data_IF_669762640323
#
_entry.id   IF_669762640323
#
_cell.length_a   1.000
_cell.length_b   1.000
_cell.length_c   1.000
_cell.angle_alpha   90.00
_cell.angle_beta   90.00
_cell.angle_gamma   90.00
#
_symmetry.space_group_name_H-M   'P 1'
#
loop_
_entity.id
_entity.type
_entity.pdbx_description
1 polymer ?
#
# COMPACT_ATOMS: atom_id res chain seq x y z
N UNK A 1 -30.89 -23.35 7.16
CA UNK A 1 -30.78 -21.97 7.30
C UNK A 1 -29.66 -21.94 8.17
N UNK A 2 -28.73 -21.29 7.67
CA UNK A 2 -27.33 -20.79 8.28
C UNK A 2 -27.83 -19.60 8.83
N UNK A 3 -28.11 -19.56 10.46
CA UNK A 3 -27.86 -18.29 11.01
C UNK A 3 -26.37 -17.73 11.14
N UNK A 4 -25.85 -16.78 10.39
CA UNK A 4 -24.84 -16.22 11.07
C UNK A 4 -24.86 -14.84 12.26
N UNK A 5 -24.51 -15.97 13.13
CA UNK A 5 -24.02 -15.36 14.19
C UNK A 5 -23.25 -14.21 14.19
N UNK A 6 -23.45 -12.73 14.07
CA UNK A 6 -22.71 -11.69 13.94
C UNK A 6 -22.24 -11.27 15.46
N UNK A 7 -21.21 -12.24 15.74
CA UNK A 7 -20.60 -12.04 17.61
C UNK A 7 -19.73 -10.68 16.94
N UNK A 8 -20.10 -9.75 17.84
CA UNK A 8 -19.70 -8.26 18.15
C UNK A 8 -17.65 -9.39 18.22
N UNK A 9 -16.39 -8.99 17.24
CA UNK A 9 -15.19 -8.87 17.87
C UNK A 9 -14.83 -8.78 19.13
N UNK A 10 -14.75 -9.34 20.01
CA UNK A 10 -13.97 -8.51 21.12
C UNK A 10 -12.92 -8.38 20.79
N UNK A 11 -11.76 -7.36 21.55
CA UNK A 11 -11.00 -7.16 21.39
C UNK A 11 -10.08 -8.40 22.11
N UNK A 12 -8.22 -8.66 21.45
CA UNK A 12 -7.51 -9.71 21.85
C UNK A 12 -7.64 -9.29 23.39
N UNK A 13 -6.34 -10.20 24.16
CA UNK A 13 -6.08 -9.67 25.32
C UNK A 13 -4.93 -9.13 25.18
N UNK A 14 -3.92 -9.44 24.70
CA UNK A 14 -2.82 -8.40 24.11
C UNK A 14 -2.33 -8.66 22.57
N UNK A 15 -1.95 -7.82 22.27
CA UNK A 15 -1.64 -7.87 20.83
C UNK A 15 0.76 -7.05 20.97
N UNK A 16 1.15 -7.74 19.85
CA UNK A 16 2.41 -7.58 20.23
C UNK A 16 3.06 -6.12 19.04
N UNK A 17 3.70 -4.98 19.43
CA UNK A 17 4.03 -4.26 18.70
C UNK A 17 5.83 -4.59 18.48
N UNK A 18 5.67 -4.22 16.77
CA UNK A 18 7.33 -4.93 16.36
C UNK A 18 7.53 -3.42 16.23
N UNK A 19 8.75 -2.71 16.25
CA UNK A 19 10.03 -1.72 16.15
C UNK A 19 11.29 -2.11 15.58
N UNK A 20 12.04 -1.77 14.43
CA UNK A 20 13.45 -2.43 14.36
C UNK A 20 12.91 -3.54 14.57
N UNK A 21 14.15 -4.28 15.45
CA UNK A 21 14.47 -5.39 15.52
C UNK A 21 13.91 -5.97 17.56
N UNK A 22 12.68 -4.93 17.67
CA UNK A 22 11.74 -5.09 19.13
C UNK A 22 10.51 -5.12 19.04
N UNK A 23 10.26 -6.38 20.04
CA UNK A 23 8.97 -7.00 20.47
C UNK A 23 8.61 -6.67 21.32
N UNK A 24 7.15 -5.52 21.75
CA UNK A 24 7.07 -5.95 23.24
C UNK A 24 5.27 -6.19 23.14
N UNK A 25 4.96 -6.86 24.13
CA UNK A 25 3.60 -6.65 24.27
C UNK A 25 3.03 -5.87 25.14
N UNK A 26 1.84 -5.87 24.57
CA UNK A 26 1.04 -4.47 25.14
C UNK A 26 -0.50 -4.89 24.81
N UNK A 27 -1.13 -3.86 25.91
CA UNK A 27 -3.18 -4.31 25.69
C UNK A 27 -3.26 -3.76 24.62
N UNK A 28 -4.12 -3.93 23.77
CA UNK A 28 -4.66 -3.22 22.50
C UNK A 28 -5.53 -2.43 23.25
N UNK A 29 -4.75 -1.11 22.77
CA UNK A 29 -5.50 0.47 22.83
C UNK A 29 -6.62 1.21 22.51
N UNK A 30 -7.57 1.19 23.06
CA UNK A 30 -9.34 1.87 22.70
C UNK A 30 -8.92 2.76 21.72
N UNK A 31 -8.01 3.74 21.08
CA UNK A 31 -7.63 4.27 20.46
C UNK A 31 -6.44 4.40 19.67
N UNK A 32 -6.71 5.30 18.57
CA UNK A 32 -5.02 5.73 17.90
C UNK A 32 -4.21 6.02 18.75
N UNK A 33 -4.79 7.50 19.23
CA UNK A 33 -3.95 8.48 20.06
C UNK A 33 -3.42 7.93 21.21
N UNK A 34 -3.85 6.62 22.24
CA UNK A 34 -3.55 5.66 23.20
C UNK A 34 -2.63 4.87 22.73
N UNK A 35 -2.30 4.48 21.34
CA UNK A 35 -1.55 3.24 21.07
C UNK A 35 -0.36 4.45 20.08
N UNK A 36 -0.24 5.11 20.23
CA UNK A 36 0.82 6.46 19.93
C UNK A 36 1.62 6.73 21.16
N UNK A 37 0.78 7.24 21.73
CA UNK A 37 1.61 7.10 23.64
C UNK A 37 2.19 5.97 24.15
N UNK A 38 1.33 4.65 24.15
CA UNK A 38 2.42 3.41 24.30
C UNK A 38 3.29 3.05 23.36
N UNK A 39 3.19 3.08 22.16
CA UNK A 39 4.42 3.18 21.54
C UNK A 39 5.35 3.98 21.42
N UNK A 40 4.98 5.36 22.13
CA UNK A 40 6.27 6.43 22.36
C UNK A 40 7.05 5.89 23.99
N UNK A 41 6.05 5.18 25.00
CA UNK A 41 6.52 5.16 25.85
C UNK A 41 7.08 3.63 25.97
N UNK A 42 6.93 2.93 25.09
CA UNK A 42 7.48 1.55 25.62
C UNK A 42 9.05 1.87 24.42
N UNK A 43 8.94 2.16 23.45
CA UNK A 43 9.94 2.60 22.81
C UNK A 43 11.05 3.92 22.81
N UNK A 44 11.67 3.86 23.53
CA UNK A 44 12.38 5.12 23.80
C UNK A 44 13.06 5.96 22.55
N UNK A 45 13.24 4.91 21.16
CA UNK A 45 13.50 5.53 20.25
C UNK A 45 12.54 6.22 19.41
N UNK A 46 11.49 6.32 19.85
CA UNK A 46 9.87 7.29 19.43
C UNK A 46 9.39 8.62 20.02
N UNK A 47 10.37 8.62 21.66
CA UNK A 47 9.68 9.45 22.06
C UNK A 47 10.40 10.57 22.00
N UNK A 48 10.80 11.39 21.08
CA UNK A 48 11.35 12.34 20.17
C UNK A 48 10.67 12.50 18.67
N UNK A 49 10.00 11.06 18.30
CA UNK A 49 9.17 11.24 17.00
C UNK A 49 8.25 11.96 17.13
N UNK A 50 7.52 13.21 16.07
CA UNK A 50 6.57 13.32 16.10
C UNK A 50 5.38 12.28 15.69
N UNK A 51 4.31 12.41 16.46
CA UNK A 51 2.96 11.70 16.59
C UNK A 51 2.65 11.05 15.39
N UNK A 52 2.29 12.15 13.97
CA UNK A 52 2.13 12.29 12.46
C UNK A 52 3.13 11.24 11.58
N UNK A 53 4.45 11.07 12.24
CA UNK A 53 5.18 11.05 11.55
C UNK A 53 5.83 8.87 12.48
N UNK A 54 4.45 8.56 12.98
CA UNK A 54 4.39 7.38 13.47
C UNK A 54 3.36 6.58 12.52
N UNK A 55 3.19 5.66 12.11
CA UNK A 55 2.10 4.90 11.33
C UNK A 55 2.32 2.88 12.08
N UNK A 56 1.32 3.13 12.09
CA UNK A 56 0.97 0.91 12.36
C UNK A 56 0.56 0.60 11.30
N UNK A 57 1.05 -0.45 11.15
CA UNK A 57 0.84 -1.28 9.90
C UNK A 57 0.39 -2.83 10.33
N UNK A 58 -0.02 -3.62 9.26
CA UNK A 58 0.04 -4.97 10.02
C UNK A 58 -0.17 -5.86 8.54
N UNK A 59 0.48 -6.87 8.39
CA UNK A 59 0.21 -7.68 7.33
C UNK A 59 -1.09 -8.52 7.22
N UNK A 60 -1.29 -8.24 6.08
CA UNK A 60 -2.54 -9.04 5.71
C UNK A 60 -2.47 -9.60 4.28
N UNK A 61 -3.34 -10.81 4.15
CA UNK A 61 -3.24 -11.82 2.95
C UNK A 61 -4.95 -11.70 2.15
N UNK A 62 -4.40 -10.44 1.31
CA UNK A 62 -5.55 -10.71 0.39
C UNK A 62 -5.84 -11.16 -0.83
N UNK A 63 -7.25 -11.81 -1.02
CA UNK A 63 -7.56 -12.87 -1.70
C UNK A 63 -6.35 -13.87 -2.32
N UNK A 64 -6.15 -14.87 -1.63
CA UNK A 64 -5.44 -15.68 -1.18
C UNK A 64 -3.91 -15.45 -2.05
N UNK A 65 -3.80 -13.75 -2.22
CA UNK A 65 -2.04 -13.10 -2.71
C UNK A 65 -1.31 -13.63 -1.49
N UNK A 66 0.02 -13.18 -1.98
CA UNK A 66 1.38 -13.01 -0.60
C UNK A 66 0.97 -11.99 -0.05
N UNK A 67 1.74 -12.21 1.34
CA UNK A 67 1.39 -11.34 2.21
C UNK A 67 1.53 -9.81 1.93
N UNK A 68 0.53 -8.73 2.53
CA UNK A 68 1.10 -7.47 2.24
C UNK A 68 1.04 -6.81 3.70
N UNK A 69 2.15 -5.84 3.46
CA UNK A 69 2.10 -4.88 4.26
C UNK A 69 1.01 -3.84 3.98
N UNK A 70 0.22 -3.49 5.10
CA UNK A 70 -1.17 -2.68 4.94
C UNK A 70 -1.40 -1.73 6.76
N UNK A 71 -1.42 -0.15 5.85
CA UNK A 71 -1.22 0.64 7.08
C UNK A 71 -2.87 0.73 7.99
N UNK A 72 -2.66 1.05 8.73
CA UNK A 72 -3.86 1.60 9.62
C UNK A 72 -4.21 2.40 10.20
N UNK A 73 -5.26 2.63 9.47
CA UNK A 73 -5.77 4.15 9.82
C UNK A 73 -6.41 4.66 11.18
N UNK A 74 -6.28 5.58 11.27
CA UNK A 74 -7.23 6.46 12.76
C UNK A 74 -8.29 5.54 12.78
N UNK A 75 -8.90 5.97 12.01
CA UNK A 75 -10.79 5.76 11.58
C UNK A 75 -10.82 4.27 11.96
N UNK A 76 -9.73 3.37 11.27
CA UNK A 76 -9.56 1.86 11.41
C UNK A 76 -9.31 0.90 12.85
N UNK A 77 -8.54 1.57 13.46
CA UNK A 77 -8.03 1.02 14.56
C UNK A 77 -8.40 0.09 15.06
N UNK A 78 -9.58 0.85 15.40
CA UNK A 78 -10.33 -0.05 16.63
C UNK A 78 -11.05 -1.45 15.87
N UNK A 79 -11.00 -1.92 14.45
CA UNK A 79 -12.27 -2.83 13.83
C UNK A 79 -10.50 -3.68 13.34
N UNK A 80 -9.10 -2.89 13.25
CA UNK A 80 -8.34 -3.80 12.82
C UNK A 80 -7.67 -4.04 13.79
N UNK A 81 -7.39 -3.61 15.40
CA UNK A 81 -7.37 -4.60 16.29
C UNK A 81 -8.25 -5.35 16.53
N UNK A 82 -9.34 -5.67 17.04
CA UNK A 82 -10.31 -6.56 17.07
C UNK A 82 -10.60 -7.53 16.18
N UNK A 83 -9.87 -7.57 15.24
CA UNK A 83 -9.61 -8.31 13.86
C UNK A 83 -8.46 -9.29 14.21
N UNK A 84 -7.31 -8.53 15.10
CA UNK A 84 -5.87 -9.46 15.28
C UNK A 84 -6.15 -10.76 16.33
N UNK A 85 -5.75 -11.66 15.71
CA UNK A 85 -5.60 -12.64 16.81
C UNK A 85 -4.92 -12.31 17.92
N UNK A 86 -5.12 -13.07 19.18
CA UNK A 86 -3.96 -13.23 20.39
C UNK A 86 -2.62 -13.00 20.13
N UNK A 87 -2.14 -11.77 20.10
CA UNK A 87 -0.56 -11.94 20.12
C UNK A 87 -0.50 -12.02 18.69
N UNK A 88 -1.13 -10.97 18.12
CA UNK A 88 -1.26 -10.60 16.16
C UNK A 88 0.28 -9.60 16.56
N UNK A 89 1.03 -9.54 15.49
CA UNK A 89 1.91 -8.09 15.54
C UNK A 89 1.06 -7.42 14.38
N UNK A 90 1.65 -6.03 15.18
CA UNK A 90 1.65 -4.40 14.38
C UNK A 90 2.84 -4.15 14.23
N UNK A 91 3.64 -3.64 13.39
CA UNK A 91 4.27 -3.08 13.12
C UNK A 91 4.90 -1.65 12.96
N UNK A 92 5.39 -0.78 13.90
CA UNK A 92 5.07 0.35 14.11
C UNK A 92 6.46 0.85 12.54
N UNK A 93 6.02 1.72 11.71
CA UNK A 93 7.34 2.29 11.27
C UNK A 93 6.99 4.36 11.18
N UNK A 94 8.22 4.41 11.17
CA UNK A 94 8.46 5.96 10.83
C UNK A 94 8.72 6.96 9.71
N UNK A 95 7.86 7.55 9.19
CA UNK A 95 7.51 8.21 7.91
C UNK A 95 8.60 9.23 7.71
N UNK A 96 9.14 9.30 6.44
CA UNK A 96 9.90 10.56 6.41
C UNK A 96 9.51 11.84 6.52
N UNK A 97 10.46 12.90 6.96
CA UNK A 97 10.21 14.00 7.27
C UNK A 97 9.00 14.33 6.13
N UNK A 98 8.17 15.59 5.69
CA UNK A 98 7.67 15.64 4.56
C UNK A 98 8.44 17.38 4.60
N UNK A 99 9.20 17.45 5.15
CA UNK A 99 10.03 19.17 5.20
C UNK A 99 11.39 18.66 4.62
N UNK A 100 11.60 17.17 4.76
CA UNK A 100 12.87 16.97 4.11
C UNK A 100 12.99 16.82 2.96
N UNK A 101 14.49 17.39 1.86
CA UNK A 101 14.18 17.59 0.78
C UNK A 101 14.77 16.42 0.21
N UNK A 102 13.65 15.62 -1.10
CA UNK A 102 13.99 14.62 -1.36
C UNK A 102 15.43 14.49 -1.43
N UNK A 103 15.76 12.81 -1.05
CA UNK A 103 16.94 11.72 -1.03
C UNK A 103 17.03 11.95 -2.72
N UNK A 104 17.35 12.54 -2.99
CA UNK A 104 18.11 11.93 -5.01
C UNK A 104 18.97 10.95 -4.33
N UNK A 105 18.67 9.78 -5.15
CA UNK A 105 20.11 8.94 -5.12
C UNK A 105 21.24 9.25 -5.83
N UNK A 106 22.24 9.53 -4.94
CA UNK A 106 23.78 10.47 -5.87
C UNK A 106 23.36 9.88 -6.77
N UNK A 107 23.72 9.80 -8.39
CA UNK A 107 24.13 9.50 -9.26
C UNK A 107 25.74 8.67 -9.03
N UNK A 108 26.14 7.76 -9.01
CA UNK A 108 27.59 6.92 -8.72
C UNK A 108 28.29 7.91 -9.53
N UNK A 109 29.05 8.55 -8.87
CA UNK A 109 30.07 9.43 -9.19
C UNK A 109 31.49 8.82 -9.62
N UNK A 110 31.64 7.77 -9.40
CA UNK A 110 32.91 6.93 -9.79
C UNK A 110 32.40 6.15 -10.60
N UNK A 111 31.65 6.26 -12.04
CA UNK A 111 31.63 6.07 -13.17
C UNK A 111 32.90 6.19 -14.11
N UNK A 112 33.40 5.22 -14.74
CA UNK A 112 34.31 5.64 -15.39
C UNK A 112 33.87 6.51 -16.66
N UNK A 113 34.45 7.38 -17.20
CA UNK A 113 34.40 7.59 -18.49
C UNK A 113 33.73 6.60 -19.83
N UNK A 114 34.69 5.80 -19.51
CA UNK A 114 34.02 4.21 -20.46
C UNK A 114 32.75 3.54 -20.16
N UNK A 115 32.40 3.17 -18.78
CA UNK A 115 31.32 3.11 -18.66
C UNK A 115 30.03 3.76 -19.22
N UNK A 116 30.64 4.99 -19.19
CA UNK A 116 29.73 6.01 -19.50
C UNK A 116 29.24 5.83 -20.78
N UNK A 117 30.19 5.82 -21.12
CA UNK A 117 30.32 5.54 -22.99
C UNK A 117 29.47 4.30 -23.40
N UNK A 118 29.83 3.01 -22.52
CA UNK A 118 28.80 1.94 -22.93
C UNK A 118 27.70 2.17 -22.87
N UNK A 119 26.70 2.91 -21.91
CA UNK A 119 25.54 2.85 -21.50
C UNK A 119 24.78 3.88 -22.58
N UNK A 120 25.44 5.12 -23.43
CA UNK A 120 25.34 5.65 -24.22
C UNK A 120 25.04 4.85 -25.47
N UNK A 121 26.12 4.10 -25.88
CA UNK A 121 26.19 3.02 -26.91
C UNK A 121 25.30 1.91 -27.06
N UNK A 122 24.67 1.67 -25.87
CA UNK A 122 22.90 0.67 -25.86
C UNK A 122 22.09 1.50 -26.45
N UNK A 123 22.09 2.85 -25.83
CA UNK A 123 20.69 3.82 -25.90
C UNK A 123 20.27 3.87 -27.65
N UNK A 124 21.75 3.43 -28.82
CA UNK A 124 21.46 4.04 -29.73
C UNK A 124 21.20 2.59 -30.62
N UNK A 125 20.35 1.12 -30.03
CA UNK A 125 19.76 0.28 -30.41
C UNK A 125 18.64 0.71 -30.43
N UNK A 126 17.73 1.28 -31.11
CA UNK A 126 16.26 1.73 -31.16
C UNK A 126 16.27 0.48 -32.41
N UNK A 127 15.53 -0.81 -32.13
CA UNK A 127 14.59 -1.49 -32.74
C UNK A 127 13.65 -0.87 -33.84
N UNK A 128 13.55 -0.73 -35.05
CA UNK A 128 13.49 -0.32 -36.06
C UNK A 128 11.72 -0.30 -35.56
N UNK A 129 11.07 1.05 -35.57
CA UNK A 129 9.61 0.76 -35.98
C UNK A 129 9.22 0.38 -36.77
N UNK A 130 8.32 -1.18 -36.69
CA UNK A 130 7.58 -2.10 -37.68
C UNK A 130 6.84 -1.28 -38.31
N UNK A 131 6.83 -1.11 -39.71
CA UNK A 131 6.02 -0.17 -40.24
C UNK A 131 4.58 -0.38 -40.17
N UNK A 132 3.79 0.72 -39.59
CA UNK A 132 2.62 0.75 -39.83
C UNK A 132 1.31 0.35 -40.69
N UNK A 133 0.97 -0.78 -41.29
CA UNK A 133 0.07 -0.80 -42.39
C UNK A 133 -0.93 -0.49 -42.19
N UNK A 134 -0.85 0.35 -43.26
CA UNK A 134 -1.89 0.58 -44.50
C UNK A 134 -3.06 1.60 -44.22
N UNK A 135 -3.17 2.86 -43.94
CA UNK A 135 -4.40 3.71 -44.42
C UNK A 135 -5.31 2.79 -44.77
N UNK A 136 -6.74 2.86 -44.30
CA UNK A 136 -7.78 2.94 -45.04
C UNK A 136 -9.03 3.85 -44.80
N UNK A 137 -9.35 5.00 -45.79
CA UNK A 137 -9.50 6.29 -45.29
C UNK A 137 -11.34 5.52 -45.01
N UNK A 138 -11.70 6.15 -44.11
CA UNK A 138 -12.97 6.91 -43.29
C UNK A 138 -13.57 7.46 -44.05
N UNK A 139 -15.13 6.91 -45.01
CA UNK A 139 -15.93 8.33 -45.64
C UNK A 139 -16.72 8.42 -44.90
N UNK A 140 -16.94 10.03 -44.69
CA UNK A 140 -17.61 10.93 -43.85
C UNK A 140 -19.08 11.02 -44.71
N UNK A 141 -20.08 10.95 -43.78
CA UNK A 141 -21.69 11.27 -44.12
C UNK A 141 -22.32 10.72 -44.53
N UNK A 142 -23.47 9.85 -43.62
CA UNK A 142 -24.70 10.74 -43.81
C UNK A 142 -25.76 10.13 -42.95
N UNK A 143 -26.55 10.90 -42.08
CA UNK A 143 -28.25 10.98 -41.77
C UNK A 143 -28.66 9.50 -41.26
N UNK A 144 -29.86 9.62 -40.40
CA UNK A 144 -30.70 9.18 -40.41
C UNK A 144 -31.21 7.48 -39.96
N UNK A 145 -32.22 8.10 -38.28
CA UNK A 145 -32.88 6.95 -38.07
C UNK A 145 -32.92 5.38 -37.86
N UNK A 146 -33.53 5.59 -36.46
CA UNK A 146 -34.24 4.55 -35.83
C UNK A 146 -33.73 3.03 -35.98
N UNK A 147 -33.49 2.06 -34.77
CA UNK A 147 -33.67 0.98 -34.55
C UNK A 147 -33.49 1.04 -32.84
N UNK A 148 -34.55 0.40 -32.45
CA UNK A 148 -34.63 -0.34 -30.83
C UNK A 148 -33.80 -1.29 -31.07
N UNK A 149 -32.98 -1.66 -29.98
CA UNK A 149 -33.05 -3.37 -29.44
C UNK A 149 -31.72 -3.36 -28.52
N UNK A 150 -31.96 -3.22 -27.52
CA UNK A 150 -31.96 -4.51 -25.73
C UNK A 150 -31.60 -5.99 -26.54
N UNK A 151 -30.18 -6.02 -25.67
CA UNK A 151 -29.73 -7.58 -25.38
C UNK A 151 -29.45 -8.05 -23.91
N UNK A 152 -30.60 -8.13 -23.43
CA UNK A 152 -30.79 -9.61 -22.41
C UNK A 152 -29.85 -9.34 -21.02
N UNK A 153 -31.21 -8.95 -20.32
CA UNK A 153 -30.69 -9.44 -18.48
C UNK A 153 -31.44 -10.56 -18.84
N UNK A 154 -30.38 -11.77 -18.27
CA UNK A 154 -30.83 -13.29 -18.06
C UNK A 154 -31.03 -13.51 -17.22
N UNK A 155 -31.96 -13.35 -16.21
CA UNK A 155 -32.45 -14.36 -15.48
C UNK A 155 -33.85 -15.15 -15.15
N UNK A 156 -33.45 -16.33 -15.18
CA UNK A 156 -34.50 -17.78 -15.35
C UNK A 156 -33.67 -19.24 -15.51
#
# INVERSE_FOLDING_TARGET
MATIKTSTPALPDYITYRYANRLVYVRPAATYEIALDMAQKEFAELADVPRERISFNTVATLNRQEPRVVRISESAWLAAVARQLCGGVVDIIVLADPNSPPTYLAAPTDMTQEEIDILRKTRSTSTPPTPARSRQPSPSARSNKSAKRSWLARLG
#
